data_IF_239062001100
#
_entry.id   IF_239062001100
#
_cell.length_a   1.000
_cell.length_b   1.000
_cell.length_c   1.000
_cell.angle_alpha   90.00
_cell.angle_beta   90.00
_cell.angle_gamma   90.00
#
_symmetry.space_group_name_H-M   'P 1'
#
loop_
_entity.id
_entity.type
_entity.pdbx_description
1 polymer ?
#
# COMPACT_ATOMS: atom_id res chain seq x y z
N UNK A 1 -23.30 8.67 -3.77
CA UNK A 1 -22.51 9.89 -2.94
C UNK A 1 -22.46 10.69 -3.57
N UNK A 2 -22.37 11.75 -3.41
CA UNK A 2 -22.35 13.19 -4.04
C UNK A 2 -21.00 13.75 -3.46
N UNK A 3 -20.09 13.67 -4.71
CA UNK A 3 -18.70 14.61 -4.31
C UNK A 3 -18.61 16.41 -5.09
N UNK A 4 -18.26 17.30 -3.60
CA UNK A 4 -18.40 18.31 -4.59
C UNK A 4 -16.80 18.79 -5.35
N UNK A 5 -17.59 19.03 -6.81
CA UNK A 5 -16.11 19.68 -7.47
C UNK A 5 -16.11 21.04 -7.73
N UNK A 6 -15.16 21.71 -7.64
CA UNK A 6 -14.83 23.23 -7.71
C UNK A 6 -14.47 23.07 -9.70
N UNK A 7 -14.60 23.68 -10.41
CA UNK A 7 -14.43 23.51 -12.09
C UNK A 7 -13.14 24.84 -11.89
N UNK A 8 -12.00 24.65 -12.65
CA UNK A 8 -10.94 25.54 -12.50
C UNK A 8 -11.62 27.15 -13.25
N UNK A 9 -12.35 27.41 -13.49
CA UNK A 9 -13.05 27.94 -14.32
C UNK A 9 -14.66 28.58 -13.67
N UNK A 10 -14.63 29.38 -12.34
CA UNK A 10 -15.76 30.10 -11.53
C UNK A 10 -16.17 29.12 -10.53
N UNK A 11 -17.01 29.97 -9.78
CA UNK A 11 -17.82 29.77 -8.90
C UNK A 11 -19.35 28.50 -8.82
N UNK A 12 -19.05 27.86 -9.93
CA UNK A 12 -20.13 26.90 -10.10
C UNK A 12 -20.09 26.12 -9.36
N UNK A 13 -21.36 25.61 -8.16
CA UNK A 13 -21.02 24.23 -7.24
C UNK A 13 -21.68 23.02 -8.49
N UNK A 14 -21.00 22.08 -8.68
CA UNK A 14 -21.32 20.73 -9.59
C UNK A 14 -21.11 19.53 -8.19
N UNK A 15 -22.54 19.04 -8.42
CA UNK A 15 -21.97 17.97 -8.09
C UNK A 15 -22.19 16.47 -8.60
N UNK A 16 -20.82 15.73 -8.68
CA UNK A 16 -21.36 13.91 -9.56
C UNK A 16 -21.76 13.11 -8.64
N UNK A 17 -22.12 12.48 -9.09
CA UNK A 17 -22.37 10.85 -8.32
C UNK A 17 -20.98 10.22 -8.28
N UNK A 18 -20.71 10.22 -6.99
CA UNK A 18 -19.28 9.59 -6.33
C UNK A 18 -19.81 8.05 -6.27
N UNK A 19 -19.06 7.26 -7.25
CA UNK A 19 -19.09 6.28 -6.91
C UNK A 19 -18.07 5.62 -5.84
N UNK A 20 -17.96 5.19 -4.80
CA UNK A 20 -16.89 4.89 -3.91
C UNK A 20 -15.81 3.90 -4.17
N UNK A 21 -16.93 2.67 -5.09
CA UNK A 21 -15.88 1.35 -5.62
C UNK A 21 -17.13 0.69 -6.64
N UNK A 22 -17.10 0.04 -7.44
CA UNK A 22 -18.23 -0.43 -8.42
C UNK A 22 -19.31 -1.59 -7.61
N UNK A 23 -20.08 -1.35 -8.17
CA UNK A 23 -21.30 -2.52 -7.63
C UNK A 23 -20.55 -4.35 -7.40
N UNK A 24 -20.90 -4.89 -6.29
CA UNK A 24 -19.71 -6.14 -6.31
C UNK A 24 -20.52 -7.00 -4.95
N UNK A 25 -19.91 -7.77 -4.81
CA UNK A 25 -20.78 -8.98 -3.41
C UNK A 25 -19.69 -8.04 -2.38
N UNK A 26 -20.40 -8.36 -1.05
CA UNK A 26 -19.65 -7.91 0.31
C UNK A 26 -18.32 -8.56 0.18
N UNK A 27 -18.26 -9.78 0.12
CA UNK A 27 -16.74 -10.80 -0.23
C UNK A 27 -15.63 -9.87 -1.11
N UNK A 28 -16.27 -9.60 -2.34
CA UNK A 28 -15.43 -8.61 -2.70
C UNK A 28 -14.94 -7.20 -2.10
N UNK A 29 -15.97 -6.31 -1.74
CA UNK A 29 -15.98 -5.30 -1.16
C UNK A 29 -14.05 -5.15 -0.10
N UNK A 30 -14.75 -6.32 0.81
CA UNK A 30 -13.97 -6.52 1.79
C UNK A 30 -12.92 -6.73 1.75
N UNK A 31 -12.25 -7.68 0.67
CA UNK A 31 -11.22 -8.24 0.00
C UNK A 31 -10.33 -7.67 -1.39
N UNK A 32 -11.14 -6.68 -1.74
CA UNK A 32 -10.30 -5.86 -2.57
C UNK A 32 -10.65 -4.09 -2.92
N UNK A 33 -11.56 -3.85 -2.39
CA UNK A 33 -11.72 -2.31 -2.48
C UNK A 33 -11.62 -1.90 -0.74
N UNK A 34 -11.69 -2.22 0.54
CA UNK A 34 -11.41 -2.01 1.72
C UNK A 34 -10.86 -2.21 2.52
N UNK A 35 -10.05 -1.18 3.39
CA UNK A 35 -8.50 -1.66 4.21
C UNK A 35 -8.94 -1.98 5.23
N UNK A 36 -9.92 -3.16 5.61
CA UNK A 36 -9.63 -3.91 6.80
C UNK A 36 -8.24 -4.38 8.27
N UNK A 37 -7.48 -3.69 7.62
CA UNK A 37 -6.05 -3.48 8.40
C UNK A 37 -5.71 -2.61 9.00
N UNK A 38 -6.54 -1.52 8.92
CA UNK A 38 -6.03 -0.19 9.25
C UNK A 38 -6.53 -0.15 10.96
N UNK A 39 -6.32 0.39 11.38
CA UNK A 39 -6.36 0.36 12.74
C UNK A 39 -8.09 1.51 13.07
N UNK A 40 -9.39 1.08 13.46
CA UNK A 40 -10.13 2.27 13.57
C UNK A 40 -9.94 3.51 14.15
N UNK A 41 -10.51 4.43 13.16
CA UNK A 41 -10.23 5.77 13.70
C UNK A 41 -11.42 5.92 14.90
N UNK A 42 -10.69 7.17 15.70
CA UNK A 42 -11.58 7.81 16.44
C UNK A 42 -12.91 8.11 16.62
N UNK A 43 -13.17 8.24 15.35
CA UNK A 43 -14.60 8.41 14.83
C UNK A 43 -15.38 7.45 14.42
N UNK A 44 -14.78 6.26 13.93
CA UNK A 44 -15.57 4.92 13.89
C UNK A 44 -15.68 3.99 15.13
N UNK A 45 -14.78 4.19 16.28
CA UNK A 45 -14.94 3.97 17.24
C UNK A 45 -16.41 4.28 18.17
N UNK A 46 -16.60 5.92 18.21
CA UNK A 46 -18.03 6.68 18.67
C UNK A 46 -18.76 6.67 17.85
N UNK A 47 -18.87 5.65 16.96
CA UNK A 47 -19.95 4.70 15.63
C UNK A 47 -20.09 3.95 16.69
N UNK A 48 -19.17 2.91 16.71
CA UNK A 48 -19.02 1.77 17.57
C UNK A 48 -20.03 1.52 19.02
N UNK A 49 -19.36 2.46 19.62
CA UNK A 49 -19.86 3.05 21.19
C UNK A 49 -21.33 2.85 21.36
N UNK A 50 -21.94 3.55 20.58
CA UNK A 50 -23.42 3.79 20.02
C UNK A 50 -24.37 2.13 19.71
N UNK A 51 -23.71 1.34 19.01
CA UNK A 51 -23.36 0.05 18.75
C UNK A 51 -23.66 -1.14 19.70
N UNK A 52 -22.87 -0.74 20.64
CA UNK A 52 -22.38 -2.02 21.46
C UNK A 52 -23.73 -2.38 22.26
N UNK A 53 -24.21 -3.10 22.69
CA UNK A 53 -25.14 -3.90 23.52
C UNK A 53 -24.48 -4.00 25.16
N UNK A 54 -23.88 -4.34 24.93
CA UNK A 54 -22.87 -4.09 26.71
C UNK A 54 -22.07 -2.53 27.25
N UNK A 55 -22.68 -2.34 28.67
CA UNK A 55 -22.20 -1.40 29.11
C UNK A 55 -20.57 -0.85 29.07
N UNK A 56 -20.02 -1.88 29.89
CA UNK A 56 -18.84 -2.13 29.53
C UNK A 56 -17.99 -1.99 28.25
N UNK A 57 -18.37 -2.00 27.29
CA UNK A 57 -17.68 -2.39 25.93
C UNK A 57 -18.34 -1.01 25.37
N UNK A 58 -19.51 -0.29 25.81
CA UNK A 58 -19.69 1.06 25.12
C UNK A 58 -18.81 2.28 25.74
N UNK A 59 -18.55 2.12 27.08
CA UNK A 59 -17.79 3.14 27.69
C UNK A 59 -16.78 3.04 27.31
N UNK A 60 -16.27 1.78 27.28
CA UNK A 60 -14.82 1.77 27.46
C UNK A 60 -14.18 2.04 25.61
N UNK A 61 -15.35 1.96 24.49
CA UNK A 61 -15.97 2.72 23.05
C UNK A 61 -15.15 4.18 23.09
N UNK A 62 -16.38 4.60 23.59
CA UNK A 62 -16.63 6.08 23.81
C UNK A 62 -15.42 6.93 24.86
N UNK A 63 -14.61 6.26 25.47
CA UNK A 63 -13.84 6.66 26.14
C UNK A 63 -12.38 6.59 25.03
N UNK A 64 -12.32 5.25 24.57
CA UNK A 64 -11.27 5.47 23.31
C UNK A 64 -11.58 6.54 21.94
N UNK A 65 -12.94 7.06 21.78
CA UNK A 65 -13.11 7.90 20.60
C UNK A 65 -13.04 9.16 21.18
N UNK A 66 -13.15 9.69 22.62
CA UNK A 66 -13.15 10.70 22.98
C UNK A 66 -11.84 11.65 23.63
N UNK A 67 -11.00 10.34 24.34
CA UNK A 67 -9.76 10.76 24.74
C UNK A 67 -8.79 10.63 24.15
N UNK A 68 -7.61 11.54 23.88
CA UNK A 68 -7.20 11.63 23.07
C UNK A 68 -5.55 10.43 23.10
N UNK A 69 -5.66 10.74 25.06
CA UNK A 69 -4.59 9.93 24.71
C UNK A 69 -4.96 8.62 25.58
N UNK A 70 -5.96 8.23 25.90
CA UNK A 70 -6.33 7.11 25.84
C UNK A 70 -6.19 6.39 24.32
N UNK A 71 -6.63 6.86 23.54
CA UNK A 71 -6.61 6.27 22.13
C UNK A 71 -5.45 5.92 21.60
N UNK A 72 -4.35 6.70 21.67
CA UNK A 72 -2.72 6.73 21.25
C UNK A 72 -2.48 5.82 22.20
N UNK A 73 -2.00 5.51 23.28
CA UNK A 73 -1.68 4.48 24.00
C UNK A 73 -2.15 2.79 23.52
N UNK A 74 -3.67 3.22 23.34
CA UNK A 74 -4.31 1.75 23.01
C UNK A 74 -3.77 1.81 22.01
N UNK A 75 -3.67 2.25 20.65
CA UNK A 75 -3.29 2.17 19.58
C UNK A 75 -1.75 1.83 19.72
N UNK A 76 -0.87 2.40 20.33
CA UNK A 76 0.56 2.11 20.11
C UNK A 76 0.74 0.48 21.08
N UNK A 77 0.13 -0.08 21.86
CA UNK A 77 0.22 -1.41 22.61
C UNK A 77 -0.39 -2.34 21.86
N UNK A 78 -1.41 -1.74 21.16
CA UNK A 78 -2.40 -3.03 20.88
C UNK A 78 -1.98 -3.19 18.86
N UNK A 79 -2.15 -1.90 18.49
CA UNK A 79 -1.99 -1.62 17.24
C UNK A 79 -2.99 -2.58 16.13
N UNK A 80 -3.98 -2.47 16.38
CA UNK A 80 -5.06 -3.47 16.36
C UNK A 80 -5.86 -3.23 14.90
N UNK A 81 -6.28 -4.31 14.04
CA UNK A 81 -6.97 -3.92 12.90
C UNK A 81 -8.38 -4.25 13.40
N UNK A 82 -8.97 -3.74 12.58
CA UNK A 82 -10.73 -4.14 12.35
C UNK A 82 -11.26 -5.22 12.92
N UNK A 83 -10.99 -6.70 12.55
CA UNK A 83 -11.34 -7.61 12.70
C UNK A 83 -10.46 -8.23 14.43
N UNK A 84 -9.44 -7.77 14.51
CA UNK A 84 -9.03 -7.63 16.24
C UNK A 84 -10.12 -6.56 17.23
N UNK A 85 -10.38 -5.73 16.48
CA UNK A 85 -11.39 -4.55 17.55
C UNK A 85 -12.80 -5.33 17.65
N UNK A 86 -13.53 -5.54 16.41
CA UNK A 86 -14.39 -6.57 16.77
C UNK A 86 -14.34 -7.76 17.69
N UNK A 87 -13.45 -8.23 17.55
CA UNK A 87 -13.34 -9.67 18.68
C UNK A 87 -12.95 -8.54 19.94
N UNK A 88 -12.36 -7.89 20.18
CA UNK A 88 -12.02 -7.45 21.58
C UNK A 88 -13.27 -6.75 21.93
N UNK A 89 -14.32 -6.45 21.78
CA UNK A 89 -15.62 -5.95 22.13
C UNK A 89 -16.66 -6.86 21.68
N UNK A 90 -17.13 -8.02 22.12
CA UNK A 90 -17.94 -8.89 21.56
C UNK A 90 -19.57 -8.56 21.38
N UNK A 91 -19.61 -7.25 22.65
CA UNK A 91 -20.76 -7.21 22.01
C UNK A 91 -21.43 -5.82 20.83
N UNK A 92 -20.18 -6.02 20.13
CA UNK A 92 -20.20 -4.68 19.11
C UNK A 92 -21.31 -6.05 17.76
N UNK A 93 -22.79 -5.21 17.28
CA UNK A 93 -23.31 -5.65 16.14
C UNK A 93 -23.12 -4.76 15.11
N UNK A 94 -22.28 -4.86 14.67
CA UNK A 94 -22.41 -3.82 13.33
C UNK A 94 -22.78 -4.12 11.62
N UNK A 95 -23.52 -3.21 11.27
CA UNK A 95 -24.27 -3.36 10.43
C UNK A 95 -23.37 -3.27 9.12
N UNK A 96 -23.06 -4.24 8.14
CA UNK A 96 -22.43 -4.27 7.10
C UNK A 96 -22.36 -2.91 6.76
N UNK A 97 -23.07 -2.52 6.44
CA UNK A 97 -23.45 -1.19 5.61
C UNK A 97 -22.64 -0.21 6.05
N UNK A 98 -22.49 -0.18 7.23
CA UNK A 98 -21.54 0.73 8.21
C UNK A 98 -20.15 0.57 7.43
N UNK A 99 -19.92 -0.57 7.94
CA UNK A 99 -18.53 -0.86 7.62
C UNK A 99 -18.00 -0.80 5.90
N UNK A 100 -18.88 -0.60 5.02
CA UNK A 100 -19.21 -0.61 3.64
C UNK A 100 -18.83 0.98 3.61
N UNK A 101 -19.31 1.78 4.48
CA UNK A 101 -19.52 3.14 4.13
C UNK A 101 -18.35 3.91 4.79
N UNK A 102 -17.82 2.81 6.16
CA UNK A 102 -16.58 4.05 7.10
C UNK A 102 -15.37 3.61 7.01
N UNK A 103 -15.49 2.33 6.96
CA UNK A 103 -14.15 1.57 6.26
C UNK A 103 -13.38 2.29 5.01
N UNK A 104 -11.91 3.35 5.24
CA UNK A 104 -11.31 3.69 4.30
C UNK A 104 -10.89 2.43 2.96
N UNK A 105 -11.25 3.15 1.65
CA UNK A 105 -10.61 2.65 0.48
C UNK A 105 -8.95 1.62 0.43
N UNK A 106 -8.84 0.60 0.00
CA UNK A 106 -7.40 0.13 0.02
C UNK A 106 -6.78 0.85 -0.52
N UNK A 107 -5.51 1.05 -0.48
CA UNK A 107 -4.88 1.68 -1.10
C UNK A 107 -3.78 0.39 -2.08
N UNK A 108 -3.00 1.71 -3.12
CA UNK A 108 -2.31 0.66 -3.98
C UNK A 108 -1.14 0.72 -3.08
N UNK A 109 0.06 -0.50 -3.41
CA UNK A 109 1.11 -0.57 -3.02
C UNK A 109 2.17 -0.17 -4.60
N UNK A 110 3.17 0.84 -4.12
CA UNK A 110 3.87 0.79 -4.97
C UNK A 110 5.66 -0.04 -4.90
N UNK A 111 5.84 -0.37 -5.51
CA UNK A 111 7.12 -1.01 -5.91
C UNK A 111 7.97 -0.36 -6.99
N UNK A 112 9.27 -0.33 -7.19
CA UNK A 112 10.14 -0.16 -7.74
C UNK A 112 10.29 -1.34 -9.05
N UNK A 113 9.82 -1.04 -10.36
CA UNK A 113 10.27 -1.94 -11.11
C UNK A 113 12.16 -2.29 -11.03
N UNK A 114 11.84 -3.65 -11.04
CA UNK A 114 13.89 -4.35 -11.29
C UNK A 114 13.51 -4.78 -12.32
N UNK A 115 12.98 -5.14 -13.62
CA UNK A 115 13.50 -5.32 -15.04
C UNK A 115 13.84 -4.27 -16.09
N UNK A 116 14.55 -4.97 -16.97
CA UNK A 116 14.43 -3.64 -17.99
C UNK A 116 13.94 -4.49 -19.20
N UNK A 117 12.77 -3.47 -19.63
CA UNK A 117 12.04 -3.72 -20.87
C UNK A 117 12.64 -4.42 -22.06
N UNK A 118 14.03 -3.70 -22.37
CA UNK A 118 14.74 -4.19 -23.52
C UNK A 118 15.24 -5.66 -23.16
N UNK A 119 15.59 -6.02 -21.93
CA UNK A 119 16.07 -7.44 -21.95
C UNK A 119 15.15 -8.59 -20.82
N UNK A 120 13.99 -7.80 -20.65
CA UNK A 120 12.88 -8.92 -20.47
C UNK A 120 11.40 -8.80 -21.18
N UNK A 121 11.74 -8.57 -22.64
CA UNK A 121 10.32 -7.91 -23.37
C UNK A 121 8.96 -8.34 -22.96
N UNK A 122 8.16 -7.62 -22.17
CA UNK A 122 6.30 -8.40 -22.12
C UNK A 122 6.62 -8.62 -20.81
N UNK A 123 7.77 -8.31 -19.92
CA UNK A 123 7.62 -8.89 -18.12
C UNK A 123 7.93 -7.59 -17.48
N UNK A 124 7.50 -7.91 -16.05
CA UNK A 124 7.98 -6.77 -15.14
C UNK A 124 8.07 -7.57 -13.81
N UNK A 125 9.45 -7.12 -13.38
CA UNK A 125 9.99 -7.85 -12.03
C UNK A 125 9.62 -7.01 -11.08
N UNK A 126 9.64 -7.58 -9.63
CA UNK A 126 9.49 -7.17 -7.95
C UNK A 126 10.60 -7.38 -7.18
N UNK A 127 11.01 -6.57 -6.73
CA UNK A 127 12.04 -6.78 -5.58
C UNK A 127 11.36 -6.20 -4.40
N UNK A 128 10.94 -7.49 -3.63
CA UNK A 128 10.09 -7.18 -2.69
C UNK A 128 10.16 -7.78 -1.25
N UNK A 129 10.44 -6.75 -0.32
CA UNK A 129 10.89 -7.37 1.04
C UNK A 129 9.44 -7.71 1.26
N UNK A 130 9.36 -8.78 2.04
CA UNK A 130 8.08 -9.23 2.90
C UNK A 130 7.66 -8.66 4.39
N UNK A 131 6.84 -8.06 4.41
CA UNK A 131 6.66 -6.96 5.61
C UNK A 131 6.07 -7.88 6.88
N UNK A 132 6.85 -8.16 7.56
CA UNK A 132 6.47 -9.28 8.94
C UNK A 132 6.90 -8.22 10.10
N UNK A 133 6.14 -8.07 11.30
CA UNK A 133 6.32 -7.44 12.43
C UNK A 133 5.74 -7.85 13.55
N UNK A 134 6.36 -8.38 14.94
CA UNK A 134 5.90 -8.28 16.07
C UNK A 134 5.07 -7.14 16.90
N UNK A 135 3.71 -7.46 16.67
CA UNK A 135 3.09 -6.61 17.65
C UNK A 135 3.39 -6.32 19.45
N UNK A 136 3.16 -5.45 20.19
CA UNK A 136 3.60 -5.95 21.64
C UNK A 136 2.91 -6.72 22.17
N UNK A 137 1.86 -6.99 21.92
CA UNK A 137 1.20 -8.22 22.35
C UNK A 137 1.51 -9.49 21.86
N UNK A 138 2.45 -9.69 21.12
CA UNK A 138 3.10 -10.77 20.39
C UNK A 138 2.50 -11.51 19.27
N UNK A 139 1.46 -11.10 18.80
CA UNK A 139 0.79 -10.92 17.72
C UNK A 139 1.76 -10.76 16.43
N UNK A 140 1.33 -11.73 14.99
CA UNK A 140 2.48 -10.86 14.00
C UNK A 140 1.52 -10.19 13.32
N UNK A 141 1.71 -9.36 12.89
CA UNK A 141 1.16 -8.77 11.78
C UNK A 141 1.83 -8.60 10.52
N UNK A 142 1.64 -9.23 9.09
CA UNK A 142 1.55 -9.11 8.03
C UNK A 142 1.63 -8.26 7.40
N UNK A 143 2.64 -7.63 6.15
CA UNK A 143 1.97 -6.68 5.29
C UNK A 143 1.04 -6.97 4.15
N UNK A 144 -0.30 -6.60 4.07
CA UNK A 144 -1.16 -6.67 2.97
C UNK A 144 -0.90 -7.67 1.64
N UNK A 145 -0.47 -6.32 1.20
CA UNK A 145 0.51 -6.45 -0.21
C UNK A 145 1.62 -7.53 -0.83
N UNK A 146 2.51 -7.28 0.26
CA UNK A 146 4.12 -8.34 0.57
C UNK A 146 3.48 -9.71 0.64
N UNK A 147 2.35 -10.12 1.06
CA UNK A 147 2.24 -11.59 1.81
C UNK A 147 0.95 -11.75 1.12
N UNK A 148 0.52 -10.88 -0.06
CA UNK A 148 -0.59 -11.61 -1.17
C UNK A 148 0.41 -11.93 -1.60
N UNK A 149 0.99 -11.01 -2.30
CA UNK A 149 2.26 -11.16 -2.95
C UNK A 149 3.12 -12.79 -3.26
N UNK A 150 3.15 -13.16 -1.93
CA UNK A 150 3.94 -14.17 -1.80
C UNK A 150 3.34 -15.63 -1.94
N UNK A 151 2.05 -15.48 -1.65
CA UNK A 151 1.18 -15.99 -1.33
C UNK A 151 0.53 -16.59 -3.18
N UNK A 152 0.51 -15.55 -4.08
CA UNK A 152 -0.14 -15.35 -5.20
C UNK A 152 0.11 -16.94 -6.06
N UNK A 153 -0.78 -17.46 -6.95
CA UNK A 153 -0.48 -18.53 -7.52
C UNK A 153 -0.14 -17.92 -8.63
N UNK A 154 1.21 -19.15 -9.57
CA UNK A 154 1.12 -18.61 -10.76
C UNK A 154 0.03 -18.66 -11.91
N UNK A 155 0.14 -17.71 -12.41
CA UNK A 155 -0.84 -17.11 -13.84
C UNK A 155 -2.30 -16.33 -12.94
N UNK A 156 -2.07 -15.84 -11.94
CA UNK A 156 -2.86 -15.01 -11.53
C UNK A 156 -3.27 -14.09 -12.19
N UNK A 157 -4.12 -13.28 -12.42
CA UNK A 157 -4.22 -11.54 -13.19
C UNK A 157 -4.02 -10.78 -11.66
N UNK A 158 -3.12 -9.46 -11.92
CA UNK A 158 -2.35 -8.53 -10.83
C UNK A 158 -2.65 -7.49 -11.40
N UNK A 159 -3.76 -6.78 -10.73
CA UNK A 159 -4.63 -5.50 -11.08
C UNK A 159 -3.32 -4.37 -11.02
N UNK A 160 -2.81 -3.86 -11.55
CA UNK A 160 -1.46 -2.89 -11.34
C UNK A 160 -1.58 -1.86 -12.42
N UNK A 161 -0.93 -0.90 -12.03
CA UNK A 161 -0.80 0.12 -13.14
C UNK A 161 1.01 0.61 -12.87
N UNK A 162 1.71 1.09 -14.24
CA UNK A 162 2.43 1.82 -14.44
C UNK A 162 2.59 3.24 -13.96
N UNK A 163 3.62 3.77 -13.19
CA UNK A 163 3.59 5.00 -12.50
C UNK A 163 5.08 5.49 -13.03
N UNK A 164 5.05 6.34 -14.03
CA UNK A 164 6.67 7.27 -14.36
C UNK A 164 7.25 7.77 -13.11
N UNK A 165 8.32 7.54 -13.24
CA UNK A 165 9.29 8.25 -12.31
C UNK A 165 10.37 9.38 -12.62
N UNK A 166 9.80 10.35 -13.25
CA UNK A 166 10.36 11.47 -14.37
C UNK A 166 12.15 11.63 -13.68
N UNK A 167 12.36 11.57 -12.90
CA UNK A 167 13.33 12.25 -11.90
C UNK A 167 14.36 10.83 -11.82
N UNK A 168 13.83 9.80 -11.55
CA UNK A 168 14.50 8.31 -11.87
C UNK A 168 15.12 7.23 -12.77
N UNK A 169 15.65 8.43 -14.08
CA UNK A 169 16.35 7.20 -14.54
C UNK A 169 17.34 7.32 -15.00
N UNK A 170 18.27 5.94 -15.94
CA UNK A 170 19.85 6.32 -16.07
C UNK A 170 19.93 7.61 -16.83
N UNK A 171 20.99 8.29 -17.09
CA UNK A 171 21.40 9.32 -18.07
C UNK A 171 21.27 9.12 -19.28
N UNK A 172 20.90 9.78 -20.10
CA UNK A 172 20.80 9.81 -21.75
C UNK A 172 22.28 9.26 -21.88
N UNK A 173 23.14 10.31 -21.58
CA UNK A 173 24.36 10.31 -22.34
C UNK A 173 25.13 8.18 -21.23
N UNK A 174 25.48 7.33 -22.37
CA UNK A 174 25.63 6.43 -21.30
C UNK A 174 27.83 6.32 -20.94
N UNK A 175 27.99 7.56 -21.71
CA UNK A 175 29.37 7.66 -21.29
C UNK A 175 29.16 7.94 -19.71
N UNK A 176 28.50 8.62 -19.09
CA UNK A 176 28.44 9.17 -17.95
C UNK A 176 28.56 7.67 -17.09
N UNK A 177 29.62 8.17 -15.72
CA UNK A 177 29.76 6.91 -14.68
C UNK A 177 28.35 7.48 -13.72
N UNK A 178 27.66 6.09 -13.02
CA UNK A 178 26.23 5.82 -12.53
C UNK A 178 27.27 5.14 -11.25
N UNK A 179 26.95 6.20 -9.63
CA UNK A 179 27.32 5.32 -8.61
C UNK A 179 25.66 5.16 -8.09
N UNK A 180 25.28 4.09 -7.80
CA UNK A 180 23.87 3.54 -6.95
C UNK A 180 24.33 2.95 -5.80
N UNK A 181 23.12 3.63 -4.96
CA UNK A 181 23.71 2.77 -3.43
C UNK A 181 22.41 3.07 -3.08
N UNK A 182 21.98 1.46 -2.66
CA UNK A 182 20.60 1.28 -2.54
C UNK A 182 20.80 -0.08 -1.23
N UNK A 183 20.50 -0.12 -0.11
CA UNK A 183 20.59 -1.09 0.99
C UNK A 183 18.89 -1.95 0.84
N UNK A 184 19.45 -3.35 0.90
CA UNK A 184 18.06 -4.48 1.53
C UNK A 184 17.55 -4.34 -0.60
N UNK A 185 15.92 -4.10 -0.05
CA UNK A 185 15.20 -3.79 -1.33
C UNK A 185 14.87 -2.32 -2.53
N UNK A 186 16.17 -1.44 -1.65
CA UNK A 186 16.57 -0.48 -2.42
C UNK A 186 17.68 -0.92 -3.57
N UNK A 187 18.10 -2.13 -3.48
CA UNK A 187 18.50 -2.64 -5.06
C UNK A 187 17.53 -2.78 -6.18
N UNK A 188 16.50 -2.69 -6.31
CA UNK A 188 15.46 -2.97 -6.85
C UNK A 188 15.54 -2.57 -8.49
N UNK A 189 15.13 -1.10 -8.65
CA UNK A 189 15.34 -0.29 -9.56
C UNK A 189 17.12 -0.40 -10.27
N UNK A 190 17.84 -0.61 -9.48
CA UNK A 190 19.58 -0.45 -9.82
C UNK A 190 19.79 -1.91 -10.45
N UNK A 191 18.51 -2.98 -10.34
CA UNK A 191 18.65 -4.18 -11.25
C UNK A 191 18.35 -3.50 -12.77
N UNK A 192 16.85 -2.99 -12.60
CA UNK A 192 16.58 -2.44 -14.13
C UNK A 192 17.97 -1.56 -14.46
N UNK A 193 18.70 -0.84 -14.26
CA UNK A 193 19.50 -0.37 -14.96
C UNK A 193 20.88 -0.78 -15.05
N UNK A 194 21.50 -1.22 -14.41
CA UNK A 194 22.56 -2.58 -14.95
C UNK A 194 22.07 -3.97 -15.69
N UNK A 195 20.82 -4.08 -15.95
CA UNK A 195 20.27 -4.93 -17.18
C UNK A 195 19.73 -4.02 -18.10
N UNK A 196 19.42 -2.67 -18.38
CA UNK A 196 19.12 -1.70 -19.79
C UNK A 196 20.24 -1.73 -20.17
N UNK A 197 21.69 -0.98 -19.18
CA UNK A 197 22.48 -1.06 -19.70
C UNK A 197 23.56 -2.25 -20.09
N UNK A 198 23.40 -3.10 -19.95
CA UNK A 198 24.02 -4.50 -20.09
C UNK A 198 23.29 -5.42 -21.58
N UNK A 199 22.28 -4.85 -21.98
CA UNK A 199 21.37 -4.99 -23.17
C UNK A 199 21.82 -3.92 -24.40
N UNK A 200 21.84 -2.54 -24.27
CA UNK A 200 22.15 -1.24 -24.73
C UNK A 200 23.47 -1.92 -25.35
N UNK A 201 24.76 -2.38 -24.57
CA UNK A 201 26.35 -2.98 -24.79
C UNK A 201 25.82 -3.93 -25.63
N UNK A 202 25.19 -4.56 -25.50
CA UNK A 202 24.91 -6.10 -26.22
C UNK A 202 24.80 -5.50 -27.67
N UNK A 203 24.05 -4.60 -28.25
CA UNK A 203 23.47 -4.11 -29.25
C UNK A 203 24.73 -2.96 -29.81
N UNK A 204 25.53 -2.32 -29.25
CA UNK A 204 26.49 -1.75 -29.86
C UNK A 204 26.92 -2.20 -30.51
N UNK A 205 27.27 -2.04 -32.16
CA UNK A 205 28.16 -2.70 -33.21
C UNK A 205 29.61 -2.44 -32.72
N UNK A 206 30.31 -1.70 -32.14
CA UNK A 206 31.39 -1.55 -31.52
C UNK A 206 31.85 -1.26 -30.26
N UNK A 207 33.12 -1.89 -29.83
CA UNK A 207 32.99 -1.52 -28.07
C UNK A 207 33.50 0.28 -28.25
N UNK A 208 32.77 0.75 -27.05
CA UNK A 208 33.42 2.16 -26.92
C UNK A 208 34.13 2.31 -25.74
N UNK A 209 34.92 3.08 -25.46
CA UNK A 209 35.57 3.47 -24.37
C UNK A 209 34.77 4.02 -23.01
N UNK A 210 34.22 3.38 -22.39
CA UNK A 210 33.35 3.22 -21.06
C UNK A 210 33.57 4.24 -19.73
N UNK A 211 32.57 4.50 -18.98
CA UNK A 211 33.15 4.76 -17.59
C UNK A 211 32.59 3.62 -16.30
N UNK A 212 32.71 3.26 -15.53
CA UNK A 212 32.28 2.07 -14.79
C UNK A 212 30.91 2.61 -14.10
N UNK A 213 30.48 1.68 -13.68
CA UNK A 213 29.10 1.70 -12.77
C UNK A 213 29.49 0.98 -11.72
N UNK A 214 29.26 2.10 -10.63
CA UNK A 214 30.13 1.26 -9.26
C UNK A 214 28.28 0.97 -8.39
N UNK A 215 27.91 0.18 -8.03
CA UNK A 215 27.29 -0.05 -6.35
C UNK A 215 27.36 -0.08 -5.60
N UNK A 216 27.18 0.37 -4.56
CA UNK A 216 27.25 0.43 -2.90
C UNK A 216 25.97 -0.76 -2.49
N UNK A 217 26.10 -1.69 -2.29
CA UNK A 217 24.72 -2.58 -1.48
C UNK A 217 25.23 -3.36 -0.17
N UNK A 218 24.40 -3.33 0.55
CA UNK A 218 24.10 -3.71 2.44
C UNK A 218 23.37 -4.55 2.19
N UNK A 219 23.28 -6.09 2.95
CA UNK A 219 21.64 -6.76 3.30
C UNK A 219 22.34 -6.21 4.53
N UNK A 220 20.33 -6.21 4.89
CA UNK A 220 19.83 -5.58 6.16
C UNK A 220 19.43 -6.99 6.72
#
# INVERSE_FOLDING_TARGET
MLQERSPALGPSKSWTSFERFPPCTLRTAFTRYLDIMITPSKNLLQLFSVLATDDFDRERLDKLSKDAQAYEQWKQYNNPNLPEVLQEFPSLFVPPTLLMTQIPLLQQRFYSVSSSPKYHPGEIHLTIAIAKYVKPNGKIHSGVCTTWLNSCPVGEKIPCIVRAAPNFHMPEDDTRPIIMVGPGSGIAPFRSFWQQRKIDKEMLPEPRREFDSLLFFNLS
#
